data_IF_534446543167
#
_entry.id   IF_534446543167
#
_cell.length_a   1.000
_cell.length_b   1.000
_cell.length_c   1.000
_cell.angle_alpha   90.00
_cell.angle_beta   90.00
_cell.angle_gamma   90.00
#
_symmetry.space_group_name_H-M   'P 1'
#
loop_
_entity.id
_entity.type
_entity.pdbx_description
1 polymer ?
#
# COMPACT_ATOMS: atom_id res chain seq x y z
N UNK A 1 41.37 -12.48 -18.19
CA UNK A 1 40.33 -13.44 -18.15
C UNK A 1 39.69 -13.56 -17.01
N UNK A 2 40.82 -13.82 -15.77
CA UNK A 2 40.38 -14.59 -14.46
C UNK A 2 39.72 -13.37 -13.65
N UNK A 3 39.93 -12.06 -13.77
CA UNK A 3 39.33 -11.07 -12.66
C UNK A 3 37.81 -10.45 -12.97
N UNK A 4 37.38 -10.91 -13.76
CA UNK A 4 36.19 -10.93 -14.21
C UNK A 4 35.01 -11.70 -12.94
N UNK A 5 35.16 -12.81 -13.17
CA UNK A 5 34.88 -13.80 -12.08
C UNK A 5 34.60 -13.57 -10.72
N UNK A 6 35.72 -12.81 -10.41
CA UNK A 6 35.92 -12.34 -8.80
C UNK A 6 35.35 -10.81 -8.80
N UNK A 7 34.63 -10.02 -9.23
CA UNK A 7 33.83 -8.91 -9.24
C UNK A 7 32.35 -9.32 -9.36
N UNK A 8 31.94 -10.55 -9.87
CA UNK A 8 30.50 -11.51 -9.54
C UNK A 8 29.95 -11.48 -8.44
N UNK A 9 30.50 -12.01 -7.26
CA UNK A 9 30.14 -11.68 -5.99
C UNK A 9 29.80 -10.01 -5.39
N UNK A 10 30.54 -9.65 -5.89
CA UNK A 10 30.31 -7.71 -5.39
C UNK A 10 28.63 -7.21 -5.75
N UNK A 11 28.61 -7.07 -7.03
CA UNK A 11 27.59 -6.99 -7.97
C UNK A 11 26.17 -7.98 -7.59
N UNK A 12 26.54 -9.44 -7.44
CA UNK A 12 25.23 -9.53 -6.34
C UNK A 12 24.60 -9.51 -4.90
N UNK A 13 25.90 -8.80 -4.29
CA UNK A 13 26.06 -8.03 -2.83
C UNK A 13 25.01 -6.94 -2.89
N UNK A 14 25.16 -5.98 -4.12
CA UNK A 14 25.10 -5.07 -4.17
C UNK A 14 23.33 -4.84 -4.63
N UNK A 15 22.78 -5.67 -5.41
CA UNK A 15 21.44 -6.19 -5.95
C UNK A 15 20.40 -6.69 -5.31
N UNK A 16 21.05 -7.59 -4.01
CA UNK A 16 20.13 -8.02 -3.31
C UNK A 16 19.46 -6.43 -2.36
N UNK A 17 19.79 -5.40 -2.45
CA UNK A 17 18.94 -4.31 -2.02
C UNK A 17 17.70 -3.99 -3.04
N UNK A 18 16.55 -4.95 -2.45
CA UNK A 18 15.36 -4.53 -3.00
C UNK A 18 15.40 -2.74 -3.04
N UNK A 19 15.23 -2.29 -4.22
CA UNK A 19 15.10 -0.72 -4.42
C UNK A 19 13.66 -0.74 -4.08
N UNK A 20 12.81 -0.69 -2.67
CA UNK A 20 11.78 -0.01 -2.34
C UNK A 20 11.55 0.99 -3.34
N UNK A 21 10.61 1.03 -4.82
CA UNK A 21 10.34 2.14 -5.13
C UNK A 21 8.86 2.25 -3.97
N UNK A 22 9.43 3.73 -3.68
CA UNK A 22 7.85 3.82 -3.14
C UNK A 22 6.59 3.93 -4.01
N UNK A 23 5.97 3.07 -4.01
CA UNK A 23 4.71 2.95 -5.08
C UNK A 23 4.14 4.33 -4.90
N UNK A 24 3.63 5.25 -5.54
CA UNK A 24 2.97 6.85 -5.69
C UNK A 24 1.81 6.75 -4.54
N UNK A 25 0.97 8.04 -4.53
CA UNK A 25 -0.03 7.99 -3.89
C UNK A 25 -1.45 7.56 -5.27
N UNK A 26 -2.67 7.10 -5.05
CA UNK A 26 -3.75 7.06 -5.99
C UNK A 26 -4.58 7.62 -5.52
N UNK A 27 -6.02 8.24 -6.30
CA UNK A 27 -7.09 8.40 -5.57
C UNK A 27 -7.66 7.33 -4.53
N UNK A 28 -7.95 7.96 -3.98
CA UNK A 28 -9.59 6.66 -3.19
C UNK A 28 -10.23 6.65 -3.94
N UNK A 29 -10.54 5.35 -4.62
CA UNK A 29 -12.03 4.75 -5.07
C UNK A 29 -12.99 3.90 -4.29
N UNK A 30 -12.47 3.30 -2.40
CA UNK A 30 -13.06 2.74 -1.75
C UNK A 30 -14.42 3.69 -1.04
N UNK A 31 -15.44 3.44 -1.17
CA UNK A 31 -16.73 4.53 -0.95
C UNK A 31 -16.79 4.72 0.67
N UNK A 32 -16.13 4.05 1.54
CA UNK A 32 -16.43 3.88 2.82
C UNK A 32 -15.39 4.93 3.34
N UNK A 33 -14.21 5.23 2.34
CA UNK A 33 -12.95 5.74 2.89
C UNK A 33 -13.08 7.54 2.02
N UNK A 34 -14.33 7.78 1.42
CA UNK A 34 -14.82 9.04 0.92
C UNK A 34 -14.86 10.47 1.73
N UNK A 35 -14.31 11.57 1.98
CA UNK A 35 -14.95 12.73 3.00
C UNK A 35 -14.38 12.95 3.59
N UNK A 36 -13.21 12.23 4.20
CA UNK A 36 -12.51 11.94 5.50
C UNK A 36 -11.04 12.68 5.79
N UNK A 37 -11.24 13.77 4.90
CA UNK A 37 -9.92 15.28 4.70
C UNK A 37 -9.15 14.85 3.81
N UNK A 38 -9.09 13.70 2.95
CA UNK A 38 -7.86 13.30 1.91
C UNK A 38 -8.35 13.00 1.63
N UNK A 39 -7.77 12.70 -0.26
CA UNK A 39 -8.20 12.49 -1.41
C UNK A 39 -6.88 11.25 -2.03
N UNK A 40 -5.99 10.96 -1.68
CA UNK A 40 -4.74 10.12 -2.13
C UNK A 40 -4.82 9.30 -1.05
N UNK A 41 -4.30 8.24 -1.06
CA UNK A 41 -3.41 6.95 -0.75
C UNK A 41 -2.75 6.10 -1.55
N UNK A 42 -2.11 5.61 -0.07
CA UNK A 42 -0.80 4.61 -0.63
C UNK A 42 -0.82 3.15 -0.51
N UNK A 43 -0.40 2.24 -1.31
CA UNK A 43 -0.25 1.10 -1.36
C UNK A 43 1.53 0.54 -1.18
N UNK A 44 1.20 -0.60 -0.53
CA UNK A 44 0.70 -1.21 0.23
C UNK A 44 0.40 -0.45 1.33
N UNK A 45 -0.67 -0.36 1.83
CA UNK A 45 -1.39 -0.07 2.96
C UNK A 45 -0.63 -0.73 4.37
N UNK A 46 -1.25 -0.41 5.90
CA UNK A 46 -0.31 -0.51 7.02
C UNK A 46 -1.59 -1.96 7.13
N UNK A 47 -2.40 -2.50 6.78
CA UNK A 47 -3.05 -4.08 6.87
C UNK A 47 -2.31 -4.44 5.59
N UNK A 48 -1.32 -4.14 4.82
CA UNK A 48 -0.34 -5.44 3.85
C UNK A 48 -1.62 -5.68 2.76
N UNK A 49 -2.59 -4.73 2.24
CA UNK A 49 -2.96 -4.97 0.79
C UNK A 49 -2.31 -4.51 0.14
N UNK A 50 -2.22 -4.69 -1.13
CA UNK A 50 -1.48 -4.36 -2.15
C UNK A 50 -2.34 -3.51 -3.35
N UNK A 51 -3.90 -3.52 -2.88
CA UNK A 51 -4.65 -2.95 -3.82
C UNK A 51 -5.87 -2.04 -3.39
N UNK A 52 -6.28 -1.34 -4.23
CA UNK A 52 -7.44 -0.70 -3.14
C UNK A 52 -8.93 -1.78 -3.22
N UNK A 53 -9.08 -2.73 -4.54
CA UNK A 53 -10.03 -3.60 -4.57
C UNK A 53 -10.36 -4.90 -3.11
N UNK A 54 -8.72 -4.97 -2.83
CA UNK A 54 -8.67 -5.86 -1.40
C UNK A 54 -9.10 -5.46 -0.56
N UNK A 55 -8.35 -3.93 -0.49
CA UNK A 55 -8.73 -3.46 1.28
C UNK A 55 -10.53 -3.21 0.85
N UNK A 56 -11.07 -2.58 -0.24
CA UNK A 56 -12.25 -2.72 -0.13
C UNK A 56 -13.32 -4.10 -0.01
N UNK A 57 -13.03 -4.70 -0.42
CA UNK A 57 -13.82 -6.15 0.45
C UNK A 57 -13.67 -6.06 1.57
N UNK A 58 -12.30 -6.13 2.27
CA UNK A 58 -12.54 -6.02 3.63
C UNK A 58 -12.95 -4.77 4.47
N UNK A 59 -12.76 -3.89 3.85
CA UNK A 59 -13.72 -2.58 5.00
C UNK A 59 -15.11 -2.81 4.66
N UNK A 60 -15.24 -3.36 3.74
CA UNK A 60 -17.19 -3.60 3.51
C UNK A 60 -17.48 -3.99 4.28
N UNK A 61 -17.32 -5.24 5.28
CA UNK A 61 -17.56 -5.41 6.51
C UNK A 61 -18.50 -4.46 7.44
N UNK A 62 -17.56 -3.31 7.38
CA UNK A 62 -17.52 -2.45 8.79
C UNK A 62 -18.98 -1.60 8.33
N UNK A 63 -18.97 -1.75 6.54
CA UNK A 63 -20.75 -1.01 6.42
C UNK A 63 -21.86 -0.76 7.57
N UNK A 64 -22.32 -1.63 8.20
CA UNK A 64 -23.18 -1.40 9.10
C UNK A 64 -22.98 -0.37 10.39
N UNK A 65 -21.64 -0.79 10.58
CA UNK A 65 -21.11 0.13 12.02
C UNK A 65 -21.15 1.38 11.52
N UNK A 66 -20.71 1.96 10.33
CA UNK A 66 -20.20 3.46 10.11
C UNK A 66 -21.79 3.91 9.88
N UNK A 67 -23.09 3.08 9.67
CA UNK A 67 -24.27 3.90 9.44
C UNK A 67 -24.78 4.15 10.45
N UNK A 68 -24.37 3.22 11.79
CA UNK A 68 -25.40 2.81 12.96
C UNK A 68 -24.87 4.03 13.99
N UNK A 69 -23.22 4.32 14.37
CA UNK A 69 -23.11 5.14 15.03
C UNK A 69 -22.50 6.33 14.74
N UNK A 70 -22.47 7.16 15.05
CA UNK A 70 -22.26 8.59 15.18
C UNK A 70 -20.75 8.98 13.94
N UNK A 71 -21.43 9.37 12.44
CA UNK A 71 -19.78 9.22 11.86
C UNK A 71 -18.39 10.26 11.87
N UNK A 72 -18.73 10.24 13.02
CA UNK A 72 -17.40 11.45 13.76
C UNK A 72 -16.21 10.71 13.96
N UNK A 73 -16.14 9.35 13.94
CA UNK A 73 -14.81 8.23 14.13
C UNK A 73 -14.09 7.73 13.16
N UNK A 74 -14.65 8.15 12.06
CA UNK A 74 -14.20 7.97 10.53
C UNK A 74 -13.49 9.19 9.57
N UNK A 75 -13.95 10.46 10.36
CA UNK A 75 -13.50 11.28 10.22
C UNK A 75 -12.83 11.97 11.06
#
# INVERSE_FOLDING_TARGET
PKAAARMMPILVFFGLMSISHSKGCEPITIPLCKGIGYNLTSFPNSYGHEKQEEAGLEVHQFFPLVEVSSANVFQ
#
